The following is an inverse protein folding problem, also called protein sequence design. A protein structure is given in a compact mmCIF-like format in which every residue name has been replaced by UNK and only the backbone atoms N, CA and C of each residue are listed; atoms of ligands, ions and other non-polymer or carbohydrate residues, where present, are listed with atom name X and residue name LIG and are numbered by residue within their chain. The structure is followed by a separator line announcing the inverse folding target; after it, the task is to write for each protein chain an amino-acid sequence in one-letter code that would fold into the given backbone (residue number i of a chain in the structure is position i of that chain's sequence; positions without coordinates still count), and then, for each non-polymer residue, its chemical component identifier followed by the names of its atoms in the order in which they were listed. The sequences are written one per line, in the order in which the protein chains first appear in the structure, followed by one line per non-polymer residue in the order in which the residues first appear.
data_IF_860378344519
#
_entry.id   IF_860378344519
#
_cell.length_a   1.000
_cell.length_b   1.000
_cell.length_c   1.000
_cell.angle_alpha   90.00
_cell.angle_beta   90.00
_cell.angle_gamma   90.00
#
_symmetry.space_group_name_H-M   'P 1'
#
loop_
_entity.id
_entity.type
_entity.pdbx_description
1 polymer ?
#
# COMPACT_ATOMS: atom_id res chain seq x y z
N UNK A 1 6.09 39.04 -37.01
CA UNK A 1 6.81 38.63 -35.74
C UNK A 1 5.63 38.27 -35.25
N UNK A 2 5.05 37.04 -35.47
CA UNK A 2 4.44 36.51 -34.50
C UNK A 2 4.31 35.87 -33.62
N UNK A 3 4.61 36.21 -32.07
CA UNK A 3 4.82 35.83 -31.10
C UNK A 3 4.00 34.65 -30.51
N UNK A 4 4.15 33.11 -30.82
CA UNK A 4 3.43 32.27 -30.26
C UNK A 4 3.22 32.12 -28.48
N UNK A 5 2.10 31.79 -27.75
CA UNK A 5 1.85 31.87 -26.97
C UNK A 5 2.73 31.30 -25.92
N UNK A 6 2.97 31.33 -24.58
CA UNK A 6 3.94 30.20 -24.09
C UNK A 6 2.36 29.29 -23.67
N UNK A 7 2.87 27.89 -23.77
CA UNK A 7 1.66 26.84 -23.03
C UNK A 7 1.56 26.84 -21.95
N UNK A 8 0.32 27.27 -21.36
CA UNK A 8 0.35 26.95 -20.03
C UNK A 8 0.56 25.43 -19.82
N UNK A 9 1.26 25.45 -18.39
CA UNK A 9 1.61 24.03 -17.54
C UNK A 9 0.17 22.89 -18.02
N UNK A 10 0.62 22.26 -17.61
CA UNK A 10 -0.35 20.83 -17.56
C UNK A 10 -1.34 21.18 -16.36
N UNK A 11 -2.29 20.54 -15.91
CA UNK A 11 -3.22 20.35 -14.90
C UNK A 11 -2.16 19.70 -13.68
N UNK A 12 -2.07 20.26 -12.91
CA UNK A 12 -1.60 19.39 -11.50
C UNK A 12 -2.55 18.44 -11.40
N UNK A 13 -2.10 17.09 -11.43
CA UNK A 13 -3.05 15.60 -11.70
C UNK A 13 -2.70 15.38 -10.45
N UNK A 14 -3.86 15.34 -9.35
CA UNK A 14 -3.66 14.47 -7.70
C UNK A 14 -3.39 12.67 -8.25
N UNK A 15 -2.33 12.12 -7.62
CA UNK A 15 -2.35 10.26 -7.52
C UNK A 15 -4.00 9.95 -7.17
N UNK A 16 -4.11 9.22 -8.65
CA UNK A 16 -5.48 8.39 -8.47
C UNK A 16 -5.08 6.99 -8.43
N UNK A 17 -3.89 6.54 -8.38
CA UNK A 17 -3.07 4.98 -8.49
C UNK A 17 -2.52 4.47 -7.32
N UNK A 18 -2.11 3.69 -7.09
CA UNK A 18 -0.90 3.06 -6.05
C UNK A 18 -0.30 1.69 -6.95
N UNK A 19 0.83 1.12 -6.74
CA UNK A 19 1.16 0.49 -7.26
C UNK A 19 1.80 -0.39 -5.80
N UNK A 20 1.21 -1.13 -5.07
CA UNK A 20 1.79 -1.55 -3.81
C UNK A 20 2.47 -3.05 -4.13
N UNK A 21 3.67 -3.45 -3.63
CA UNK A 21 4.43 -4.45 -3.83
C UNK A 21 5.03 -5.20 -2.83
N UNK A 22 4.66 -6.01 -2.50
CA UNK A 22 5.13 -6.79 -1.58
C UNK A 22 6.36 -7.73 -2.17
N UNK A 23 7.06 -8.12 -1.51
CA UNK A 23 8.25 -8.86 -1.46
C UNK A 23 8.53 -9.98 -0.39
N UNK A 24 9.74 -10.95 -0.80
CA UNK A 24 10.21 -11.81 0.42
C UNK A 24 11.46 -12.56 -0.06
N UNK A 25 12.44 -12.26 -0.24
CA UNK A 25 13.72 -12.57 -0.15
C UNK A 25 13.39 -14.03 -0.11
N UNK A 26 14.17 -15.11 -1.09
CA UNK A 26 14.30 -17.01 -0.65
C UNK A 26 15.53 -17.31 -0.48
N UNK A 27 16.18 -17.64 -0.23
CA UNK A 27 16.90 -18.75 -0.11
C UNK A 27 18.40 -18.15 -0.85
N UNK A 28 18.33 -18.20 -2.58
CA UNK A 28 18.61 -18.32 -2.99
C UNK A 28 19.71 -16.47 -3.65
N UNK A 29 18.60 -15.61 -3.31
CA UNK A 29 19.13 -14.12 -3.17
C UNK A 29 19.30 -13.55 -1.63
N UNK A 30 20.43 -12.91 -1.37
CA UNK A 30 20.54 -12.25 -0.10
C UNK A 30 19.80 -10.38 -0.15
N UNK A 31 19.50 -10.45 0.64
CA UNK A 31 19.35 -8.80 0.92
C UNK A 31 19.61 -7.95 0.45
N UNK A 32 21.40 -7.70 0.13
CA UNK A 32 22.04 -7.32 0.06
C UNK A 32 21.79 -7.32 -1.86
N UNK A 33 21.82 -8.55 -2.76
CA UNK A 33 21.57 -8.30 -3.83
C UNK A 33 20.32 -7.84 -4.29
N UNK A 34 19.22 -7.97 -3.23
CA UNK A 34 17.82 -7.45 -3.30
C UNK A 34 17.85 -6.02 -3.90
N UNK A 35 18.32 -5.69 -2.71
CA UNK A 35 18.53 -4.19 -2.21
C UNK A 35 19.23 -3.06 -3.49
N UNK A 36 20.49 -4.23 -4.01
CA UNK A 36 21.27 -3.32 -4.79
C UNK A 36 20.68 -3.34 -6.45
N UNK A 37 20.29 -4.49 -6.66
CA UNK A 37 18.73 -4.61 -7.64
C UNK A 37 18.09 -3.59 -7.80
N UNK A 38 17.08 -3.21 -6.48
CA UNK A 38 16.34 -2.20 -6.37
C UNK A 38 16.47 -0.96 -6.58
N UNK A 39 18.13 -0.23 -5.97
CA UNK A 39 18.58 0.53 -6.29
C UNK A 39 18.94 1.25 -7.39
N UNK A 40 20.00 0.10 -7.88
CA UNK A 40 20.55 0.77 -9.06
C UNK A 40 19.99 0.17 -10.47
N UNK A 41 18.81 -0.97 -10.84
CA UNK A 41 18.08 -0.92 -11.85
C UNK A 41 16.66 -1.19 -11.64
N UNK A 42 16.42 -1.41 -10.20
CA UNK A 42 14.66 -1.50 -10.67
C UNK A 42 13.82 0.32 -10.56
N UNK A 43 14.09 0.07 -9.58
CA UNK A 43 13.39 1.49 -8.77
C UNK A 43 13.61 2.79 -9.80
N UNK A 44 14.67 3.31 -10.39
CA UNK A 44 15.04 4.21 -10.72
C UNK A 44 14.14 3.62 -12.23
N UNK A 45 14.39 2.56 -12.63
CA UNK A 45 13.74 2.58 -14.02
C UNK A 45 12.13 2.87 -14.13
N UNK A 46 11.65 2.76 -12.96
CA UNK A 46 10.05 2.99 -12.63
C UNK A 46 9.95 4.37 -12.67
N UNK A 47 10.59 5.22 -12.17
CA UNK A 47 10.79 6.56 -12.09
C UNK A 47 11.11 7.26 -13.73
N UNK A 48 11.84 7.16 -14.31
CA UNK A 48 11.55 7.16 -15.60
C UNK A 48 10.58 6.93 -16.65
N UNK A 49 9.04 6.42 -16.09
CA UNK A 49 7.97 6.11 -16.61
C UNK A 49 6.89 7.23 -16.55
N UNK A 50 6.44 7.99 -17.76
CA UNK A 50 5.24 9.57 -16.81
C UNK A 50 4.29 8.39 -16.34
N UNK A 51 4.15 9.77 -15.13
CA UNK A 51 2.96 9.35 -14.26
C UNK A 51 3.48 8.47 -12.85
N UNK A 52 4.76 7.78 -13.06
CA UNK A 52 5.16 7.57 -11.93
C UNK A 52 5.76 8.82 -11.46
N UNK A 53 4.98 8.82 -9.35
CA UNK A 53 5.54 10.18 -9.00
C UNK A 53 6.30 10.00 -7.35
N UNK A 54 6.15 8.71 -7.30
CA UNK A 54 7.12 8.14 -6.21
C UNK A 54 7.70 6.79 -6.20
N UNK A 55 8.87 6.54 -5.44
CA UNK A 55 8.81 5.23 -5.67
C UNK A 55 9.61 4.94 -3.84
N UNK A 56 8.86 4.40 -2.95
CA UNK A 56 9.64 4.07 -1.47
C UNK A 56 9.66 2.89 -1.20
N UNK A 57 10.38 2.35 -0.36
CA UNK A 57 10.38 1.02 -0.08
C UNK A 57 10.27 1.17 2.02
N UNK A 58 9.90 0.36 1.73
CA UNK A 58 9.51 0.00 3.70
C UNK A 58 10.31 -1.83 3.91
N UNK A 59 10.53 -1.34 5.71
CA UNK A 59 10.86 -2.71 6.07
C UNK A 59 9.92 -3.44 7.26
N UNK A 60 9.28 -4.26 6.89
CA UNK A 60 8.22 -5.00 8.08
C UNK A 60 8.81 -4.69 9.13
N UNK A 61 8.10 -4.01 10.63
CA UNK A 61 8.28 -3.88 11.81
C UNK A 61 7.32 -4.67 12.87
N UNK A 62 6.90 -5.45 12.25
CA UNK A 62 5.75 -6.27 12.73
C UNK A 62 6.03 -7.89 12.75
N UNK A 63 7.36 -7.97 12.19
CA UNK A 63 8.15 -9.71 11.90
C UNK A 63 7.21 -10.25 11.33
N UNK A 64 6.07 -9.85 10.36
CA UNK A 64 5.20 -10.57 9.69
C UNK A 64 5.93 -10.48 7.98
N UNK A 65 5.72 -11.72 7.69
CA UNK A 65 6.32 -11.96 5.96
C UNK A 65 4.69 -11.96 5.14
N UNK A 66 5.00 -10.64 4.01
CA UNK A 66 6.36 -10.20 3.43
C UNK A 66 7.27 -9.43 4.32
N UNK A 67 8.04 -9.09 4.40
CA UNK A 67 9.47 -8.48 4.98
C UNK A 67 9.58 -7.01 4.38
N UNK A 68 9.44 -6.89 2.98
CA UNK A 68 9.73 -6.33 2.31
C UNK A 68 8.23 -5.54 1.42
N UNK A 69 8.38 -4.40 2.16
CA UNK A 69 6.96 -3.49 1.01
C UNK A 69 7.76 -2.17 -0.15
N UNK A 70 7.54 -2.04 -1.67
CA UNK A 70 7.30 -1.40 -1.96
C UNK A 70 6.09 -0.59 -2.93
N UNK A 71 6.20 0.66 -2.73
CA UNK A 71 4.90 1.79 -2.80
C UNK A 71 5.01 2.72 -4.12
N UNK A 72 4.69 3.05 -5.19
CA UNK A 72 4.67 3.72 -6.05
C UNK A 72 3.71 4.90 -6.35
N UNK A 73 3.22 6.15 -6.09
CA UNK A 73 2.29 6.74 -6.33
C UNK A 73 2.53 6.91 -7.78
N UNK A 74 1.01 6.82 -8.52
CA UNK A 74 1.20 7.34 -9.57
C UNK A 74 -0.37 8.12 -9.92
N UNK A 75 0.08 8.73 -10.99
CA UNK A 75 -1.06 9.78 -11.72
C UNK A 75 -2.85 9.11 -11.92
N UNK A 76 -2.49 7.84 -12.27
CA UNK A 76 -3.24 6.93 -12.86
C UNK A 76 -2.63 5.63 -12.96
N UNK A 77 -3.84 4.23 -12.41
CA UNK A 77 -3.65 3.22 -12.82
C UNK A 77 -3.54 2.45 -13.62
N UNK A 78 -3.86 3.32 -14.23
CA UNK A 78 -3.68 3.22 -16.38
C UNK A 78 -2.09 3.06 -16.67
N UNK A 79 -0.97 3.85 -16.18
CA UNK A 79 0.00 4.29 -16.27
C UNK A 79 0.27 2.74 -16.38
N UNK A 80 -0.04 1.72 -15.42
CA UNK A 80 0.69 0.39 -15.42
C UNK A 80 0.52 -0.40 -17.01
N UNK A 81 -0.68 -0.04 -17.72
CA UNK A 81 -0.73 -0.48 -19.14
C UNK A 81 -0.08 0.26 -20.20
N UNK A 82 0.69 1.28 -20.08
CA UNK A 82 0.83 1.78 -20.75
C UNK A 82 2.42 1.34 -21.61
N UNK A 83 2.50 1.50 -22.82
CA UNK A 83 3.68 0.72 -23.69
C UNK A 83 5.07 1.21 -22.32
N UNK A 84 5.26 2.26 -22.19
CA UNK A 84 6.74 2.93 -21.48
C UNK A 84 6.54 2.06 -20.66
N UNK A 85 5.41 1.29 -19.82
CA UNK A 85 5.83 0.75 -18.79
C UNK A 85 5.19 -1.01 -19.00
N UNK A 86 5.36 -1.22 -19.99
CA UNK A 86 5.47 -2.42 -20.49
C UNK A 86 6.40 -2.68 -20.95
N UNK A 87 7.58 -1.95 -21.47
CA UNK A 87 9.03 -1.96 -21.81
C UNK A 87 10.02 -2.12 -21.02
N UNK A 88 9.76 -1.75 -19.31
CA UNK A 88 10.39 -1.86 -18.63
C UNK A 88 10.76 -3.53 -18.77
N UNK A 89 9.74 -4.40 -18.64
CA UNK A 89 9.74 -6.17 -18.57
C UNK A 89 10.35 -6.58 -19.72
N UNK A 90 10.19 -5.89 -20.83
CA UNK A 90 10.88 -6.46 -21.70
C UNK A 90 12.21 -6.11 -21.94
N UNK A 91 12.63 -4.83 -21.48
CA UNK A 91 14.17 -4.84 -21.60
C UNK A 91 14.67 -4.94 -20.22
N UNK A 92 13.74 -5.83 -19.37
CA UNK A 92 14.56 -5.96 -17.65
C UNK A 92 16.26 -6.63 -18.19
N UNK A 93 16.73 -6.55 -17.13
CA UNK A 93 18.47 -6.91 -17.11
C UNK A 93 18.22 -8.68 -17.13
N UNK A 94 19.51 -9.61 -17.17
CA UNK A 94 19.26 -10.80 -16.62
C UNK A 94 19.36 -10.50 -15.11
N UNK A 95 20.10 -9.86 -14.62
CA UNK A 95 20.15 -9.55 -12.95
C UNK A 95 18.74 -9.72 -12.67
N UNK A 96 18.09 -8.78 -12.86
CA UNK A 96 16.50 -8.66 -12.37
C UNK A 96 15.59 -9.82 -13.09
N UNK A 97 15.86 -10.59 -13.64
CA UNK A 97 14.78 -11.67 -14.10
C UNK A 97 15.54 -13.03 -12.79
N UNK A 98 16.80 -12.97 -12.77
CA UNK A 98 17.29 -14.15 -11.62
C UNK A 98 16.60 -13.43 -10.14
N UNK A 99 16.69 -12.36 -9.75
CA UNK A 99 16.42 -11.75 -8.98
C UNK A 99 14.95 -12.38 -8.53
N UNK A 100 14.20 -11.40 -9.68
CA UNK A 100 12.41 -12.42 -9.33
C UNK A 100 12.26 -13.40 -9.31
N UNK A 101 13.37 -14.54 -10.08
CA UNK A 101 12.94 -15.47 -10.02
C UNK A 101 13.43 -16.27 -9.08
N UNK A 102 14.21 -15.73 -8.01
CA UNK A 102 14.49 -16.51 -6.97
C UNK A 102 14.24 -15.61 -5.46
N UNK A 103 12.91 -14.75 -5.92
CA UNK A 103 11.93 -14.63 -4.69
C UNK A 103 11.01 -15.80 -4.10
N UNK A 104 10.90 -15.47 -2.82
CA UNK A 104 9.69 -16.40 -2.50
C UNK A 104 8.05 -15.65 -3.00
N UNK A 105 7.97 -14.16 -2.96
CA UNK A 105 6.95 -13.58 -2.84
C UNK A 105 7.38 -12.67 -4.15
N UNK A 106 6.76 -12.05 -4.45
CA UNK A 106 6.29 -10.76 -5.68
C UNK A 106 5.10 -10.61 -6.09
N UNK A 107 4.36 -10.40 -4.67
CA UNK A 107 2.65 -9.53 -4.67
C UNK A 107 2.59 -8.05 -5.03
N UNK A 108 2.16 -8.48 -6.58
CA UNK A 108 1.89 -7.24 -7.15
C UNK A 108 0.50 -6.05 -6.85
N UNK A 109 -0.25 -5.70 -5.92
CA UNK A 109 -1.28 -5.04 -6.19
C UNK A 109 -1.46 -3.71 -6.86
N UNK A 110 -2.36 -3.64 -7.94
CA UNK A 110 -2.94 -2.33 -8.49
C UNK A 110 -3.82 -1.46 -7.82
N UNK A 111 -4.18 -0.51 -6.91
CA UNK A 111 -5.05 -0.25 -6.27
C UNK A 111 -5.46 1.62 -6.92
N UNK A 112 -6.86 1.70 -6.76
CA UNK A 112 -7.45 2.84 -7.37
C UNK A 112 -7.85 4.17 -5.92
N UNK A 113 -7.47 4.78 -5.90
CA UNK A 113 -7.99 5.99 -4.49
C UNK A 113 -9.02 6.34 -4.42
N UNK A 114 -10.22 5.77 -3.29
CA UNK A 114 -11.34 5.92 -2.96
C UNK A 114 -11.55 7.28 -1.80
N UNK A 115 -10.32 7.77 -0.99
CA UNK A 115 -10.56 8.80 -0.47
C UNK A 115 -9.06 9.41 0.43
N UNK A 116 -8.80 10.27 0.45
CA UNK A 116 -7.58 10.89 1.19
C UNK A 116 -8.33 12.08 2.52
N UNK A 117 -6.99 11.69 3.40
CA UNK A 117 -6.82 13.14 4.46
C UNK A 117 -5.81 13.33 4.50
N UNK A 118 -5.41 14.62 4.55
CA UNK A 118 -3.64 15.06 5.02
C UNK A 118 -3.57 16.21 5.74
N UNK A 119 -2.60 16.37 6.06
CA UNK A 119 -2.14 17.29 7.30
C UNK A 119 -1.19 17.89 5.83
N UNK A 120 -1.15 19.59 6.62
CA UNK A 120 -0.63 20.56 5.42
C UNK A 120 0.48 20.00 5.01
N UNK A 121 1.23 20.59 3.69
CA UNK A 121 2.10 20.04 2.88
C UNK A 121 2.57 19.20 2.63
N UNK A 122 1.59 17.87 3.13
CA UNK A 122 1.95 16.01 2.74
C UNK A 122 1.02 15.70 1.66
N UNK A 123 0.69 16.31 0.95
CA UNK A 123 -0.61 16.15 -0.22
C UNK A 123 0.53 15.44 -0.81
N UNK A 124 0.07 14.33 -1.83
CA UNK A 124 0.97 13.68 -3.00
C UNK A 124 1.08 14.35 -4.24
N UNK A 125 1.49 15.23 -4.89
CA UNK A 125 1.14 15.76 -6.40
C UNK A 125 2.66 15.68 -6.98
N UNK A 126 2.34 15.54 -8.35
CA UNK A 126 3.46 15.89 -9.39
C UNK A 126 4.10 16.80 -8.60
N UNK A 127 5.52 16.64 -8.77
CA UNK A 127 6.93 17.91 -8.63
C UNK A 127 6.75 18.49 -7.60
N UNK A 128 6.25 17.60 -6.24
CA UNK A 128 6.25 18.29 -4.94
C UNK A 128 7.53 16.90 -4.18
N UNK A 129 8.45 17.01 -3.66
CA UNK A 129 9.34 16.47 -2.56
C UNK A 129 8.90 15.01 -2.48
N UNK A 130 8.97 14.09 -2.58
CA UNK A 130 8.66 12.88 -2.10
C UNK A 130 8.27 13.20 -0.72
N UNK A 131 7.52 13.25 0.07
CA UNK A 131 7.44 13.25 1.41
C UNK A 131 6.79 11.51 1.81
N UNK A 132 7.70 10.61 2.20
CA UNK A 132 7.43 9.56 2.34
C UNK A 132 7.26 9.00 3.95
N UNK A 133 6.54 8.80 4.25
CA UNK A 133 6.35 8.51 6.06
C UNK A 133 7.62 8.15 6.76
N UNK A 134 7.96 8.29 8.11
CA UNK A 134 9.44 7.27 8.66
C UNK A 134 8.53 5.97 8.68
N UNK A 135 7.14 6.18 9.51
CA UNK A 135 6.46 4.81 9.71
C UNK A 135 4.95 4.45 9.01
N UNK A 136 4.43 4.09 8.36
CA UNK A 136 3.27 3.28 7.45
C UNK A 136 2.54 1.96 8.25
N UNK A 137 1.52 2.58 9.10
CA UNK A 137 0.45 1.38 9.25
C UNK A 137 -0.68 0.89 7.99
N UNK A 138 -0.60 0.19 7.51
CA UNK A 138 -1.22 -0.53 6.50
C UNK A 138 -2.63 -1.63 7.10
N UNK A 139 -3.83 -1.05 6.86
CA UNK A 139 -4.70 -1.76 7.13
C UNK A 139 -5.37 -2.45 6.10
N UNK A 140 -5.24 -3.85 5.53
CA UNK A 140 -5.88 -4.82 4.70
C UNK A 140 -7.67 -5.04 4.83
N UNK A 141 -8.60 -4.65 4.30
CA UNK A 141 -10.06 -4.72 4.45
C UNK A 141 -10.73 -5.54 3.88
N UNK A 142 -11.31 -6.75 3.90
CA UNK A 142 -12.75 -6.97 3.40
C UNK A 142 -13.85 -6.88 4.15
N UNK A 143 -14.90 -6.48 3.64
CA UNK A 143 -16.48 -6.66 3.53
C UNK A 143 -17.22 -8.42 3.77
N UNK A 144 -17.35 -8.93 5.20
CA UNK A 144 -16.98 -10.50 4.58
C UNK A 144 -18.82 -10.92 4.94
N UNK A 145 -19.48 -10.05 5.63
CA UNK A 145 -20.77 -10.14 6.06
C UNK A 145 -21.82 -8.98 5.56
N UNK A 146 -23.27 -9.75 5.50
CA UNK A 146 -24.21 -8.60 5.11
C UNK A 146 -25.32 -7.98 6.56
N UNK A 147 -25.93 -7.20 6.13
CA UNK A 147 -26.65 -7.78 7.89
C UNK A 147 -27.97 -7.92 7.36
N UNK A 148 -28.65 -8.33 5.65
CA UNK A 148 -29.60 -7.99 5.62
C UNK A 148 -29.64 -9.15 3.93
N UNK A 149 -30.84 -9.13 3.20
CA UNK A 149 -30.75 -9.25 1.82
C UNK A 149 -30.08 -8.78 0.86
N UNK A 150 -29.68 -7.04 1.45
CA UNK A 150 -29.21 -6.03 0.73
C UNK A 150 -27.83 -6.06 0.31
N UNK A 151 -27.54 -5.79 -0.86
CA UNK A 151 -26.33 -6.22 -1.27
C UNK A 151 -24.83 -5.46 -0.86
N UNK A 152 -23.94 -6.30 -0.93
CA UNK A 152 -22.64 -6.13 -0.03
C UNK A 152 -21.89 -4.97 -0.86
N UNK A 153 -22.53 -4.34 -1.88
CA UNK A 153 -22.00 -2.96 -2.37
C UNK A 153 -22.42 -2.10 -1.27
N UNK A 154 -23.91 -2.08 -0.72
CA UNK A 154 -24.20 -1.04 0.63
C UNK A 154 -23.17 -1.07 1.53
N UNK A 155 -23.07 -2.48 2.24
CA UNK A 155 -22.25 -2.70 3.38
C UNK A 155 -20.60 -2.31 3.33
N UNK A 156 -20.28 -2.64 1.96
CA UNK A 156 -18.71 -1.61 2.24
C UNK A 156 -18.64 -0.27 1.77
N UNK A 157 -19.49 0.26 1.33
CA UNK A 157 -20.06 1.72 1.01
C UNK A 157 -19.97 2.48 2.71
N UNK A 158 -21.06 1.98 3.35
CA UNK A 158 -21.18 2.12 4.84
C UNK A 158 -20.04 2.49 5.39
N UNK A 159 -19.07 1.31 5.61
CA UNK A 159 -17.68 0.57 5.84
C UNK A 159 -16.93 1.52 6.19
N UNK A 160 -16.26 1.98 4.48
CA UNK A 160 -15.66 3.09 3.76
C UNK A 160 -16.05 4.16 4.67
N UNK A 161 -17.69 4.41 4.46
CA UNK A 161 -17.77 5.99 5.04
C UNK A 161 -17.66 6.23 6.70
N UNK A 162 -17.71 5.00 6.98
CA UNK A 162 -17.17 5.06 8.83
C UNK A 162 -16.19 4.74 8.96
N UNK A 163 -14.95 4.38 7.97
CA UNK A 163 -13.54 4.31 8.12
C UNK A 163 -12.77 5.58 8.05
N UNK A 164 -13.33 6.53 7.16
CA UNK A 164 -13.12 7.76 6.92
C UNK A 164 -13.84 8.99 7.55
N UNK A 165 -14.94 8.81 8.07
CA UNK A 165 -15.25 9.37 9.22
C UNK A 165 -15.06 9.35 10.89
N UNK A 166 -14.62 8.23 10.90
CA UNK A 166 -14.22 7.92 12.35
C UNK A 166 -12.86 7.44 12.72
N UNK A 167 -12.38 6.42 12.02
CA UNK A 167 -11.21 5.52 12.25
C UNK A 167 -10.17 6.97 11.73
N UNK A 168 -10.34 7.24 10.53
CA UNK A 168 -9.08 8.23 9.89
C UNK A 168 -9.16 9.79 11.04
N UNK A 169 -9.87 9.99 11.58
CA UNK A 169 -9.82 11.41 12.71
C UNK A 169 -9.17 11.00 13.61
N UNK A 170 -9.22 10.17 14.12
CA UNK A 170 -8.55 9.44 14.92
C UNK A 170 -7.21 9.24 14.96
N UNK A 171 -7.08 8.44 13.91
CA UNK A 171 -5.53 8.18 13.27
C UNK A 171 -4.90 9.86 13.28
N UNK A 172 -5.47 10.75 13.09
CA UNK A 172 -4.78 11.92 12.43
C UNK A 172 -4.53 13.28 13.93
N UNK A 173 -4.93 12.43 15.28
CA UNK A 173 -4.44 12.93 16.62
C UNK A 173 -3.30 12.36 16.92
N UNK A 174 -2.81 11.26 16.16
CA UNK A 174 -1.41 10.98 16.60
C UNK A 174 -0.54 11.83 16.42
N UNK A 175 0.75 12.13 16.91
CA UNK A 175 0.95 13.03 16.64
C UNK A 175 2.35 12.67 15.59
N UNK A 176 2.86 13.78 14.48
CA UNK A 176 3.03 13.42 13.24
C UNK A 176 2.34 12.90 12.25
N UNK A 177 1.58 12.86 12.30
CA UNK A 177 0.46 12.18 11.16
C UNK A 177 0.52 13.01 10.09
N UNK A 178 0.79 12.17 8.92
CA UNK A 178 0.94 13.18 7.50
C UNK A 178 0.04 13.06 6.92
N UNK A 179 -0.74 11.98 6.54
CA UNK A 179 -1.67 11.76 6.12
C UNK A 179 -2.45 10.00 6.08
N UNK A 180 -4.04 9.73 5.51
CA UNK A 180 -4.43 8.74 5.14
C UNK A 180 -4.78 8.76 3.97
N UNK A 181 -4.72 7.18 3.53
CA UNK A 181 -5.61 7.22 2.37
C UNK A 181 -5.74 5.41 1.85
N UNK A 182 -7.07 5.51 1.36
CA UNK A 182 -7.84 4.12 1.22
C UNK A 182 -8.22 3.82 0.00
N UNK A 183 -8.30 2.93 -0.48
CA UNK A 183 -7.93 2.22 -1.56
C UNK A 183 -8.59 1.02 -2.02
N UNK A 184 -9.04 0.51 -3.64
CA UNK A 184 -9.68 0.01 -3.85
C UNK A 184 -8.63 -1.31 -4.43
N UNK A 185 -8.39 -2.39 -4.33
CA UNK A 185 -7.59 -3.05 -5.60
C UNK A 185 -8.57 -3.36 -6.59
N UNK A 186 -7.72 -3.54 -7.64
CA UNK A 186 -8.57 -3.07 -9.34
C UNK A 186 -7.85 -4.54 -9.53
N UNK A 187 -6.17 -4.64 -9.15
CA UNK A 187 -5.98 -6.28 -10.06
C UNK A 187 -4.61 -6.17 -8.96
N UNK A 188 -4.48 -7.93 -9.22
CA UNK A 188 -3.09 -8.44 -8.57
C UNK A 188 -2.39 -9.48 -9.32
N UNK A 189 -1.51 -9.69 -9.31
CA UNK A 189 -0.47 -10.69 -9.56
C UNK A 189 0.91 -10.77 -8.92
N UNK A 190 0.49 -12.19 -8.09
CA UNK A 190 1.91 -12.96 -8.12
C UNK A 190 2.63 -12.98 -9.48
N UNK A 191 3.81 -12.47 -9.28
CA UNK A 191 4.86 -12.65 -9.94
C UNK A 191 6.07 -13.05 -9.53
N UNK A 192 6.34 -13.57 -8.10
CA UNK A 192 7.50 -14.32 -7.76
C UNK A 192 7.20 -16.19 -7.12
N UNK A 193 7.71 -16.58 -6.18
CA UNK A 193 7.29 -17.75 -5.95
C UNK A 193 7.82 -18.87 -6.60
N UNK A 194 9.45 -18.65 -7.51
CA UNK A 194 9.87 -19.71 -7.95
C UNK A 194 10.54 -20.45 -6.95
N UNK A 195 11.43 -19.83 -6.20
CA UNK A 195 11.74 -20.48 -4.95
C UNK A 195 10.92 -20.84 -3.66
N UNK A 196 9.25 -21.29 -3.61
CA UNK A 196 9.10 -21.70 -2.64
C UNK A 196 8.98 -23.30 -2.61
N UNK A 197 9.58 -23.57 -3.55
CA UNK A 197 9.62 -25.17 -3.90
C UNK A 197 10.93 -25.60 -2.88
N UNK A 198 11.83 -24.84 -3.01
CA UNK A 198 13.31 -24.95 -1.99
C UNK A 198 13.16 -25.99 -1.25
N UNK A 199 14.29 -26.66 -1.10
CA UNK A 199 14.13 -28.23 0.23
C UNK A 199 14.79 -27.16 1.45
N UNK A 200 13.23 -27.47 2.52
CA UNK A 200 13.51 -26.55 3.49
C UNK A 200 12.70 -25.52 4.03
N UNK A 201 12.15 -24.98 2.82
CA UNK A 201 11.10 -23.80 2.97
C UNK A 201 10.71 -23.91 4.01
N UNK A 202 9.98 -22.67 4.53
CA UNK A 202 9.07 -23.45 6.24
C UNK A 202 7.87 -22.93 5.23
N UNK A 203 6.63 -24.01 5.98
CA UNK A 203 5.43 -23.93 5.54
C UNK A 203 4.13 -22.08 5.66
N UNK A 204 5.21 -22.50 6.95
CA UNK A 204 4.33 -21.08 7.38
C UNK A 204 4.25 -20.01 6.78
N UNK A 205 5.57 -19.81 6.37
CA UNK A 205 6.01 -18.61 5.43
C UNK A 205 5.28 -18.85 3.85
N UNK A 206 5.04 -19.76 3.45
CA UNK A 206 4.37 -20.38 1.86
C UNK A 206 3.11 -19.81 2.50
N UNK A 207 2.48 -20.15 3.37
CA UNK A 207 0.51 -20.01 4.23
C UNK A 207 0.70 -18.96 3.83
N UNK A 208 1.83 -17.83 4.82
CA UNK A 208 1.91 -16.06 4.68
C UNK A 208 1.58 -15.48 3.55
N UNK A 209 2.10 -15.65 2.65
CA UNK A 209 2.69 -15.47 1.22
C UNK A 209 1.36 -16.07 -0.08
N UNK A 210 0.75 -17.48 0.82
CA UNK A 210 -0.53 -17.68 -0.46
C UNK A 210 -1.64 -16.64 -0.11
N UNK A 211 -1.84 -15.96 0.97
CA UNK A 211 -3.11 -15.01 1.20
C UNK A 211 -3.83 -14.52 0.33
N UNK A 212 -4.74 -14.34 -0.08
CA UNK A 212 -5.48 -13.34 -1.34
C UNK A 212 -5.64 -12.24 -0.90
N UNK A 213 -5.00 -10.94 -1.78
CA UNK A 213 -5.19 -9.27 -1.37
C UNK A 213 -6.59 -9.26 -0.91
N UNK A 214 -6.86 -8.81 0.19
CA UNK A 214 -8.36 -8.03 0.52
C UNK A 214 -8.58 -7.11 -0.54
N UNK A 215 -10.14 -6.85 -0.37
CA UNK A 215 -10.54 -6.07 -1.26
C UNK A 215 -9.87 -4.42 -1.19
N UNK A 216 -9.76 -3.80 -0.20
CA UNK A 216 -9.90 -2.61 0.09
C UNK A 216 -8.62 -2.36 1.28
N UNK A 217 -7.53 -1.21 1.16
CA UNK A 217 -6.45 -1.03 1.69
C UNK A 217 -6.41 0.61 2.43
N UNK A 218 -6.22 0.69 3.45
CA UNK A 218 -6.25 1.78 3.87
C UNK A 218 -4.27 2.04 4.56
N UNK A 219 -3.66 3.36 3.95
CA UNK A 219 -2.32 3.50 3.95
C UNK A 219 -2.20 4.83 4.95
N UNK A 220 -1.92 5.05 6.20
CA UNK A 220 -1.40 5.91 7.25
C UNK A 220 -0.44 6.01 7.96
N UNK A 221 0.57 7.01 7.41
CA UNK A 221 1.93 7.40 7.40
C UNK A 221 2.06 8.49 8.39
N UNK A 222 3.09 8.94 8.96
CA UNK A 222 3.42 9.41 9.58
C UNK A 222 4.94 9.82 9.94
N UNK A 223 5.45 10.89 10.07
CA UNK A 223 6.85 11.52 9.83
C UNK A 223 7.83 10.59 11.21
N UNK A 224 7.54 10.20 12.23
CA UNK A 224 8.59 9.47 13.34
C UNK A 224 8.54 8.39 12.89
N UNK A 225 9.10 7.38 14.01
CA UNK A 225 9.49 6.07 13.70
C UNK A 225 8.37 5.75 14.54
N UNK A 226 8.49 3.92 14.27
CA UNK A 226 6.77 3.40 14.49
C UNK A 226 6.67 3.36 16.03
N UNK A 227 7.80 3.26 16.61
CA UNK A 227 7.86 2.97 18.20
C UNK A 227 7.39 4.08 18.90
N UNK A 228 7.43 5.40 18.16
CA UNK A 228 7.16 6.51 18.66
C UNK A 228 5.49 6.73 18.62
N UNK A 229 5.22 6.72 17.34
CA UNK A 229 4.08 6.28 17.08
C UNK A 229 2.90 4.95 17.81
N UNK A 230 3.28 4.28 17.70
CA UNK A 230 2.46 2.74 18.88
C UNK A 230 2.80 2.71 19.89
N UNK A 231 3.91 4.13 20.55
CA UNK A 231 3.68 3.68 21.94
C UNK A 231 2.92 5.10 22.41
N UNK A 232 2.41 6.01 21.88
CA UNK A 232 1.57 7.28 21.99
C UNK A 232 0.07 6.50 22.53
N UNK A 233 -0.14 8.16 23.77
CA UNK A 233 -1.55 7.76 23.73
C UNK A 233 -2.65 7.47 23.14
N UNK A 234 -2.61 8.63 22.08
CA UNK A 234 -3.67 8.44 20.88
C UNK A 234 -3.76 7.33 19.91
N UNK A 235 -2.46 6.67 19.81
CA UNK A 235 -2.70 5.38 18.74
C UNK A 235 -3.18 4.45 19.57
N UNK A 236 -2.79 4.25 20.83
CA UNK A 236 -3.31 3.04 21.72
C UNK A 236 -4.93 3.06 21.71
N UNK A 237 -5.54 4.33 22.00
CA UNK A 237 -6.57 4.63 22.40
C UNK A 237 -7.32 4.50 20.76
N UNK A 238 -6.91 4.01 19.62
CA UNK A 238 -7.42 3.83 18.59
C UNK A 238 -7.42 2.59 18.51
N UNK A 239 -6.55 1.76 18.63
CA UNK A 239 -6.36 0.11 18.71
C UNK A 239 -7.26 -0.07 19.80
N UNK A 240 -7.39 0.07 21.10
CA UNK A 240 -8.82 -0.24 22.18
C UNK A 240 -10.24 -0.32 21.84
N UNK A 241 -10.38 0.67 20.87
CA UNK A 241 -12.10 1.19 20.88
C UNK A 241 -12.49 0.12 19.46
N UNK A 242 -11.48 -1.20 19.51
CA UNK A 242 -11.48 -1.95 18.61
C UNK A 242 -13.27 -2.71 19.08
N UNK A 243 -13.91 -2.93 20.15
CA UNK A 243 -14.49 -3.49 21.02
C UNK A 243 -15.83 -2.87 20.19
N UNK A 244 -16.24 -1.35 20.18
CA UNK A 244 -16.97 -0.58 19.52
C UNK A 244 -16.98 -0.41 18.46
N UNK A 245 -17.46 -1.24 17.54
CA UNK A 245 -17.98 -1.53 15.82
C UNK A 245 -18.68 -0.38 15.45
N UNK A 246 -18.51 0.43 15.55
CA UNK A 246 -19.54 1.54 15.20
C UNK A 246 -20.37 1.43 13.54
N UNK A 247 -19.92 0.83 13.05
CA UNK A 247 -20.29 0.33 11.59
C UNK A 247 -21.17 -0.51 11.42
N UNK A 248 -21.56 -1.64 12.70
CA UNK A 248 -22.35 -2.65 12.87
C UNK A 248 -23.59 -1.93 13.40
N UNK A 249 -23.60 -0.83 14.44
CA UNK A 249 -24.61 -0.26 15.30
C UNK A 249 -25.31 0.80 13.98
N UNK A 250 -24.54 1.43 13.15
CA UNK A 250 -24.68 2.03 11.71
C UNK A 250 -25.75 1.21 10.86
N UNK A 251 -25.77 -0.01 10.70
CA UNK A 251 -26.38 -0.98 10.26
C UNK A 251 -27.49 -1.45 11.01
N UNK A 252 -27.96 -0.65 11.97
CA UNK A 252 -29.18 -1.76 12.90
C UNK A 252 -28.90 -2.93 13.83
N UNK A 253 -27.64 -3.43 13.53
CA UNK A 253 -27.12 -4.33 14.59
C UNK A 253 -27.81 -4.47 16.01
N UNK A 254 -27.94 -5.28 16.35
CA UNK A 254 -28.23 -5.75 18.02
C UNK A 254 -27.03 -6.54 18.43
N UNK A 255 -26.07 -5.63 19.70
CA UNK A 255 -25.44 -6.42 20.13
C UNK A 255 -25.83 -8.32 20.19
N UNK A 256 -24.47 -9.01 19.88
CA UNK A 256 -24.89 -10.15 20.14
C UNK A 256 -25.24 -11.38 18.69
N UNK A 257 -25.39 -10.69 17.64
CA UNK A 257 -25.70 -11.66 16.36
C UNK A 257 -24.13 -12.12 15.38
N UNK A 258 -23.58 -12.67 16.06
CA UNK A 258 -22.67 -13.71 15.77
C UNK A 258 -21.57 -13.23 14.68
N UNK A 259 -21.53 -12.77 13.83
CA UNK A 259 -20.23 -12.53 12.86
C UNK A 259 -19.29 -11.22 12.66
N UNK A 260 -18.60 -11.23 12.00
CA UNK A 260 -18.02 -10.12 12.01
C UNK A 260 -18.07 -10.11 10.18
N UNK A 261 -18.25 -8.72 9.92
CA UNK A 261 -19.02 -8.07 8.74
C UNK A 261 -18.32 -7.73 8.19
N UNK A 262 -17.10 -7.50 8.75
CA UNK A 262 -15.24 -7.24 7.83
C UNK A 262 -14.88 -7.95 8.64
N UNK A 263 -13.37 -8.10 7.97
CA UNK A 263 -12.08 -8.70 8.37
C UNK A 263 -10.93 -7.56 8.01
N UNK A 264 -9.95 -7.21 9.16
CA UNK A 264 -8.83 -6.42 8.97
C UNK A 264 -7.67 -6.90 9.16
N UNK A 265 -6.78 -7.00 8.41
CA UNK A 265 -5.28 -7.16 8.56
C UNK A 265 -4.04 -6.13 8.44
N UNK A 266 -3.65 -6.42 9.93
CA UNK A 266 -3.05 -4.94 9.88
C UNK A 266 -1.29 -5.42 9.70
N UNK A 267 -0.58 -4.73 9.13
CA UNK A 267 0.40 -4.99 9.08
C UNK A 267 1.07 -3.45 9.18
N UNK A 268 2.74 -3.61 9.75
CA UNK A 268 3.11 -2.08 10.01
C UNK A 268 4.83 -2.05 9.33
N UNK A 269 5.55 -1.05 9.00
CA UNK A 269 6.61 -0.61 8.05
C UNK A 269 7.20 0.44 8.71
N UNK A 270 8.79 0.41 8.64
CA UNK A 270 9.73 1.57 8.89
C UNK A 270 10.09 1.94 7.61
N UNK A 271 10.18 3.01 6.76
CA UNK A 271 11.15 3.82 6.24
C UNK A 271 12.27 3.13 5.91
N UNK A 272 12.68 2.31 4.59
CA UNK A 272 13.79 1.69 4.18
C UNK A 272 14.58 3.09 3.37
N UNK A 273 13.71 3.36 2.17
CA UNK A 273 14.27 4.21 1.25
C UNK A 273 13.48 4.93 0.49
N UNK A 274 13.89 6.16 0.25
CA UNK A 274 12.51 6.66 -0.46
C UNK A 274 13.77 7.38 -2.06
N UNK A 275 12.77 7.00 -2.92
CA UNK A 275 13.74 7.64 -4.77
C UNK A 275 13.31 8.88 -4.38
N UNK A 276 14.33 9.48 -5.18
CA UNK A 276 13.87 10.90 -5.99
C UNK A 276 13.68 10.39 -7.67
N UNK A 277 13.45 11.85 -8.21
CA UNK A 277 13.52 11.79 -9.59
C UNK A 277 15.00 12.36 -10.03
#
# INVERSE_FOLDING_TARGET
MTTSPASSPPPTMSPNGLLYVYAECGPNVTEEKFHDWYDNEHAPARLTVPGFLSATRYKSNDFKVPTWLATYDLTSTKILSTPEYAKLRETASQNERDIIGSLLGLGRGIYELIDSMHASGYEVKQGSPVASGKFVYAVHMQVVGTTSDEPREIAEQAFLQWYSKTRVPLLSKVPGWMRSRIFRLVDFTEMGGGARTHKGQNALVNSQLDKPPMKFLALHEWDREGADVTASHEFKATMVNDDEVPWQVALGLKEGEGAPLAEMEDRRFSLYKAFEH
#
